data_IF_289666944186
#
_entry.id   IF_289666944186
#
_cell.length_a   1.000
_cell.length_b   1.000
_cell.length_c   1.000
_cell.angle_alpha   90.00
_cell.angle_beta   90.00
_cell.angle_gamma   90.00
#
_symmetry.space_group_name_H-M   'P 1'
#
loop_
_entity.id
_entity.type
_entity.pdbx_description
1 polymer ?
#
# COMPACT_ATOMS: atom_id res chain seq x y z
N UNK A 1 -41.58 54.84 -60.11
CA UNK A 1 -41.27 54.91 -58.48
C UNK A 1 -40.39 54.21 -58.30
N UNK A 2 -39.03 54.46 -58.56
CA UNK A 2 -37.59 53.63 -58.58
C UNK A 2 -37.12 53.16 -57.27
N UNK A 3 -36.80 51.98 -56.87
CA UNK A 3 -35.78 52.08 -55.85
C UNK A 3 -35.08 51.08 -55.73
N UNK A 4 -33.33 51.97 -55.33
CA UNK A 4 -32.59 50.98 -55.76
C UNK A 4 -32.11 50.27 -54.93
N UNK A 5 -31.42 49.11 -55.20
CA UNK A 5 -30.67 48.13 -54.61
C UNK A 5 -29.55 48.43 -54.55
N UNK A 6 -28.75 49.00 -53.31
CA UNK A 6 -27.15 49.01 -53.36
C UNK A 6 -26.41 47.22 -53.16
N UNK A 7 -25.78 47.05 -53.75
CA UNK A 7 -24.93 45.45 -53.60
C UNK A 7 -23.71 46.05 -52.83
N UNK A 8 -23.39 45.57 -51.67
CA UNK A 8 -22.10 45.46 -50.65
C UNK A 8 -21.96 44.44 -51.44
N UNK A 9 -20.14 44.98 -51.84
CA UNK A 9 -19.22 43.72 -52.32
C UNK A 9 -18.59 43.47 -51.19
N UNK A 10 -18.28 42.53 -50.53
CA UNK A 10 -17.83 42.01 -49.16
C UNK A 10 -16.42 41.24 -49.82
N UNK A 11 -15.30 41.61 -50.05
CA UNK A 11 -13.96 41.22 -50.73
C UNK A 11 -13.79 40.49 -48.87
N UNK A 12 -13.41 38.51 -49.57
CA UNK A 12 -12.98 38.33 -48.85
C UNK A 12 -11.40 37.84 -48.71
N UNK A 13 -10.65 38.09 -47.73
CA UNK A 13 -9.35 38.40 -47.91
C UNK A 13 -9.21 36.95 -47.51
N UNK A 14 -8.69 36.16 -48.43
CA UNK A 14 -8.06 34.69 -47.96
C UNK A 14 -6.77 34.80 -47.35
N UNK A 15 -6.14 34.85 -46.26
CA UNK A 15 -4.94 34.46 -45.51
C UNK A 15 -4.52 33.25 -45.63
N UNK A 16 -3.54 33.09 -46.49
CA UNK A 16 -2.68 31.85 -46.71
C UNK A 16 -2.40 31.89 -45.20
N UNK A 17 -2.20 31.29 -43.99
CA UNK A 17 -1.31 30.59 -43.19
C UNK A 17 -0.63 29.65 -43.85
N UNK A 18 0.61 29.93 -43.98
CA UNK A 18 1.78 28.70 -44.62
C UNK A 18 1.53 27.79 -43.29
N UNK A 19 1.10 26.51 -43.49
CA UNK A 19 0.80 25.37 -42.36
C UNK A 19 2.30 25.03 -42.38
N UNK A 20 2.68 25.44 -40.68
CA UNK A 20 4.37 24.81 -40.88
C UNK A 20 4.42 23.09 -40.57
N UNK A 21 5.55 22.61 -40.51
CA UNK A 21 5.12 21.09 -40.30
C UNK A 21 4.46 21.04 -39.31
N UNK A 22 3.44 19.88 -38.80
CA UNK A 22 3.06 19.64 -37.83
C UNK A 22 4.19 19.22 -36.94
N UNK A 23 3.92 18.87 -35.97
CA UNK A 23 4.93 18.54 -34.67
C UNK A 23 4.98 17.47 -34.85
N UNK A 24 6.06 16.42 -34.75
CA UNK A 24 6.08 15.18 -35.12
C UNK A 24 5.22 15.21 -33.77
N UNK A 25 4.09 13.83 -33.95
CA UNK A 25 3.48 12.76 -32.81
C UNK A 25 4.29 12.72 -31.49
N UNK A 26 4.58 13.76 -31.00
CA UNK A 26 5.44 13.60 -29.63
C UNK A 26 4.49 12.65 -28.90
N UNK A 27 5.15 11.63 -28.84
CA UNK A 27 4.33 10.59 -27.32
C UNK A 27 3.49 10.94 -26.24
N UNK A 28 2.79 10.87 -26.23
CA UNK A 28 1.78 11.40 -25.45
C UNK A 28 2.34 12.31 -24.05
N UNK A 29 2.45 12.98 -24.24
CA UNK A 29 3.38 14.32 -22.97
C UNK A 29 3.08 14.19 -21.85
N UNK A 30 1.25 13.72 -21.94
CA UNK A 30 1.28 13.32 -20.37
C UNK A 30 0.86 12.04 -19.95
N UNK A 31 1.71 11.11 -20.61
CA UNK A 31 2.38 9.76 -20.12
C UNK A 31 3.89 10.13 -19.58
N UNK A 32 4.32 11.06 -20.34
CA UNK A 32 6.05 11.62 -19.85
C UNK A 32 6.20 12.37 -18.73
N UNK A 33 5.02 13.29 -18.81
CA UNK A 33 4.84 14.02 -17.49
C UNK A 33 4.04 13.74 -16.31
N UNK A 34 3.65 13.09 -16.07
CA UNK A 34 2.83 12.38 -14.95
C UNK A 34 3.53 11.32 -14.06
N UNK A 35 3.46 11.61 -12.91
CA UNK A 35 3.52 10.41 -12.10
C UNK A 35 3.52 9.13 -12.61
N UNK A 36 2.37 8.87 -12.68
CA UNK A 36 1.37 7.40 -13.10
C UNK A 36 1.95 6.95 -14.50
N UNK A 37 2.52 7.91 -15.56
CA UNK A 37 3.15 7.01 -16.48
C UNK A 37 4.16 6.71 -16.41
N UNK A 38 5.26 7.81 -15.72
CA UNK A 38 6.67 7.11 -14.97
C UNK A 38 6.68 6.07 -14.48
N UNK A 39 6.12 5.74 -13.46
CA UNK A 39 6.24 4.58 -12.70
C UNK A 39 6.47 2.73 -13.41
N UNK A 40 5.78 2.56 -14.35
CA UNK A 40 6.04 1.73 -14.52
C UNK A 40 7.53 1.22 -15.14
N UNK A 41 8.12 2.20 -15.34
CA UNK A 41 9.26 2.40 -15.97
C UNK A 41 9.87 2.13 -14.93
N UNK A 42 9.95 3.01 -13.87
CA UNK A 42 10.99 2.95 -12.48
C UNK A 42 10.96 1.94 -12.14
N UNK A 43 9.67 0.63 -12.26
CA UNK A 43 9.98 -0.40 -10.83
C UNK A 43 10.61 -1.13 -11.62
N UNK A 44 11.82 -1.09 -12.34
CA UNK A 44 12.98 -1.68 -13.34
C UNK A 44 13.85 -1.93 -12.50
N UNK A 45 14.21 -0.49 -12.27
CA UNK A 45 15.31 -0.21 -11.50
C UNK A 45 15.37 0.13 -9.93
N UNK A 46 15.90 -0.72 -8.80
CA UNK A 46 15.78 -0.81 -7.93
C UNK A 46 17.29 -1.19 -6.90
N UNK A 47 16.69 -1.26 -5.80
CA UNK A 47 17.88 -1.29 -4.46
C UNK A 47 17.36 -2.82 -3.66
N UNK A 48 18.35 -3.57 -3.52
CA UNK A 48 17.77 -4.63 -2.39
C UNK A 48 17.83 -3.89 -1.35
N UNK A 49 17.06 -3.78 -0.50
CA UNK A 49 17.28 -3.42 0.93
C UNK A 49 16.95 -4.18 2.14
N UNK A 50 16.21 -5.23 1.71
CA UNK A 50 16.54 -6.33 2.82
C UNK A 50 16.17 -8.03 2.47
N UNK A 51 17.39 -8.90 2.43
CA UNK A 51 16.78 -9.96 2.15
C UNK A 51 16.07 -11.19 3.10
N UNK A 52 15.57 -12.29 2.46
CA UNK A 52 15.34 -12.92 3.62
C UNK A 52 16.50 -13.81 4.27
N UNK A 53 16.20 -14.32 5.49
CA UNK A 53 17.29 -15.34 6.25
C UNK A 53 17.65 -16.21 5.88
N UNK A 54 17.40 -16.73 4.85
CA UNK A 54 17.71 -17.77 4.04
C UNK A 54 16.91 -17.68 2.53
N UNK A 55 18.17 -17.90 1.21
CA UNK A 55 17.77 -17.68 0.42
C UNK A 55 17.40 -19.33 -0.26
N UNK A 56 16.07 -19.48 -0.01
CA UNK A 56 14.66 -20.47 -0.05
C UNK A 56 13.83 -20.04 -0.46
N UNK A 57 12.97 -20.94 -1.21
CA UNK A 57 11.62 -20.96 -1.69
C UNK A 57 10.67 -20.43 -0.49
N UNK A 58 9.88 -19.99 -0.55
CA UNK A 58 8.89 -19.12 0.98
C UNK A 58 9.68 -18.91 2.05
N UNK A 59 10.84 -18.64 2.00
CA UNK A 59 11.36 -17.41 3.07
C UNK A 59 11.70 -16.50 2.66
N UNK A 60 10.92 -15.36 3.40
CA UNK A 60 10.74 -13.84 2.83
C UNK A 60 10.86 -12.95 3.82
N UNK A 61 11.53 -11.84 3.45
CA UNK A 61 11.33 -10.53 4.02
C UNK A 61 10.34 -9.71 3.30
N UNK A 62 9.64 -9.37 4.21
CA UNK A 62 8.61 -8.24 3.49
C UNK A 62 7.62 -7.38 4.41
N UNK A 63 6.89 -7.32 3.18
CA UNK A 63 5.81 -6.29 4.18
C UNK A 63 6.05 -4.87 4.95
N UNK A 64 7.04 -4.36 4.14
CA UNK A 64 7.86 -2.98 4.71
C UNK A 64 6.68 -2.28 5.10
N UNK A 65 7.18 -1.34 6.45
CA UNK A 65 6.85 -0.16 6.71
C UNK A 65 7.28 1.31 7.04
N UNK A 66 7.50 1.89 6.39
CA UNK A 66 9.11 3.24 6.40
C UNK A 66 8.16 4.12 6.81
N UNK A 67 9.17 4.73 7.97
CA UNK A 67 9.00 6.35 8.31
C UNK A 67 9.99 7.26 8.41
N UNK A 68 10.48 8.27 8.26
CA UNK A 68 11.57 9.02 8.41
C UNK A 68 11.38 10.38 9.74
N UNK A 69 12.05 9.98 10.17
CA UNK A 69 11.91 10.76 11.80
C UNK A 69 12.68 12.39 11.37
N UNK A 70 12.72 13.15 12.42
CA UNK A 70 12.90 14.47 12.41
C UNK A 70 14.46 14.55 12.42
N UNK A 71 15.44 13.98 12.81
CA UNK A 71 16.68 14.01 12.37
C UNK A 71 17.12 13.13 11.38
N UNK A 72 16.12 13.16 10.21
CA UNK A 72 16.74 12.16 9.13
C UNK A 72 16.79 10.98 8.94
N UNK A 73 16.81 10.18 9.67
CA UNK A 73 16.44 8.58 10.15
C UNK A 73 15.67 8.03 9.54
N UNK A 74 16.11 6.89 8.72
CA UNK A 74 15.00 6.12 8.33
C UNK A 74 14.55 4.75 9.42
N UNK A 75 13.44 4.46 9.91
CA UNK A 75 12.87 3.13 10.48
C UNK A 75 12.21 2.58 9.51
N UNK A 76 12.39 1.03 9.30
CA UNK A 76 11.74 0.41 8.56
C UNK A 76 11.01 -1.17 9.43
N UNK A 77 9.91 -1.05 8.85
CA UNK A 77 9.47 -2.13 10.37
C UNK A 77 9.17 -3.48 9.22
N UNK A 78 9.33 -4.53 9.40
CA UNK A 78 9.00 -5.62 8.34
C UNK A 78 8.57 -6.40 8.91
N UNK A 79 7.93 -7.39 7.93
CA UNK A 79 7.84 -9.17 8.76
C UNK A 79 8.42 -9.61 8.26
N UNK A 80 9.48 -11.08 8.77
CA UNK A 80 10.67 -12.02 8.24
C UNK A 80 9.59 -13.31 8.23
N UNK A 81 9.50 -13.95 7.70
CA UNK A 81 8.74 -15.23 7.10
C UNK A 81 9.50 -16.49 7.09
N UNK A 82 8.89 -17.58 7.29
CA UNK A 82 9.61 -19.07 7.65
C UNK A 82 9.14 -19.83 7.14
N UNK A 83 9.64 -20.75 5.93
CA UNK A 83 8.88 -21.86 4.94
C UNK A 83 8.69 -23.15 5.84
N UNK A 84 8.68 -23.03 7.25
CA UNK A 84 8.64 -24.33 8.19
C UNK A 84 7.25 -24.22 8.72
N UNK A 85 6.27 -23.30 8.57
CA UNK A 85 5.17 -23.23 9.43
C UNK A 85 3.99 -23.10 8.51
N UNK A 86 2.75 -23.61 9.15
CA UNK A 86 1.46 -23.22 7.60
C UNK A 86 1.15 -22.03 7.42
N UNK A 87 0.88 -22.52 6.10
CA UNK A 87 0.80 -20.68 5.48
C UNK A 87 -0.41 -19.66 6.23
N UNK A 88 -0.04 -18.51 6.15
CA UNK A 88 -0.93 -17.42 7.28
C UNK A 88 -0.37 -17.61 8.66
N UNK A 89 0.21 -18.40 9.39
CA UNK A 89 1.27 -18.51 10.43
C UNK A 89 3.23 -18.47 10.33
N UNK A 90 3.29 -17.97 9.24
CA UNK A 90 4.81 -18.19 9.01
C UNK A 90 5.24 -16.76 9.31
N UNK A 91 5.20 -15.62 9.60
CA UNK A 91 5.99 -14.63 10.42
C UNK A 91 5.86 -14.70 11.30
N UNK A 92 7.29 -14.76 11.70
CA UNK A 92 8.07 -15.05 12.97
C UNK A 92 8.75 -14.44 14.26
N UNK A 93 8.80 -12.95 12.92
CA UNK A 93 9.57 -11.69 13.79
C UNK A 93 9.34 -10.63 12.75
N UNK A 94 8.85 -9.49 13.51
CA UNK A 94 8.49 -7.93 12.72
C UNK A 94 10.22 -7.65 13.69
N UNK A 95 10.62 -7.09 12.36
CA UNK A 95 12.15 -6.59 12.35
C UNK A 95 11.84 -5.48 11.94
N UNK A 96 12.45 -4.83 12.99
CA UNK A 96 13.05 -3.07 12.96
C UNK A 96 14.34 -2.37 12.62
N UNK A 97 14.13 -2.07 11.42
CA UNK A 97 15.79 -1.58 10.88
C UNK A 97 15.77 0.04 10.95
N UNK A 98 17.00 0.22 10.97
CA UNK A 98 17.37 1.56 10.93
C UNK A 98 17.97 2.12 9.90
N UNK A 99 18.09 3.40 9.03
CA UNK A 99 19.37 4.02 8.06
C UNK A 99 19.12 5.41 8.11
N UNK A 100 20.48 5.52 7.73
CA UNK A 100 20.83 7.10 7.14
C UNK A 100 20.40 7.58 6.17
N UNK A 101 20.75 6.28 5.05
CA UNK A 101 20.38 7.07 3.62
C UNK A 101 18.69 6.60 3.05
N UNK A 102 18.49 5.44 3.99
CA UNK A 102 17.02 4.50 3.39
C UNK A 102 17.03 3.92 2.73
N UNK A 103 18.36 3.41 2.13
CA UNK A 103 18.96 2.09 1.29
C UNK A 103 19.32 1.36 2.04
N UNK A 104 20.95 1.36 2.65
CA UNK A 104 21.79 0.71 3.85
C UNK A 104 20.98 0.73 4.94
N UNK A 105 20.31 -0.64 5.63
CA UNK A 105 19.53 -0.84 6.86
C UNK A 105 20.49 -2.26 7.94
N UNK A 106 20.44 -1.42 9.08
CA UNK A 106 20.63 -2.34 10.03
C UNK A 106 19.82 -2.70 10.99
N UNK A 107 19.73 -3.60 11.30
CA UNK A 107 18.61 -4.50 12.42
C UNK A 107 18.75 -3.82 13.64
N UNK A 108 18.00 -2.81 13.95
CA UNK A 108 18.11 -2.25 15.37
C UNK A 108 17.20 -3.38 16.72
N UNK A 109 16.02 -3.86 16.30
CA UNK A 109 15.16 -4.57 17.32
C UNK A 109 14.59 -5.30 16.77
N UNK A 110 14.03 -6.21 17.55
CA UNK A 110 13.10 -7.54 17.10
C UNK A 110 11.95 -7.84 17.96
N UNK A 111 10.82 -8.33 17.54
CA UNK A 111 9.52 -9.18 17.97
C UNK A 111 9.43 -10.18 17.54
N UNK A 112 9.74 -11.13 18.71
CA UNK A 112 9.31 -12.21 18.23
C UNK A 112 7.74 -12.66 18.48
N UNK A 113 7.16 -13.82 17.43
CA UNK A 113 6.13 -14.31 17.69
C UNK A 113 5.64 -15.02 19.41
N UNK A 114 6.95 -15.57 19.39
CA UNK A 114 7.33 -16.26 20.93
C UNK A 114 6.73 -15.68 21.70
N UNK A 115 7.27 -14.20 21.84
CA UNK A 115 7.11 -13.18 22.49
C UNK A 115 5.63 -12.60 23.09
N UNK A 116 4.67 -12.85 22.08
CA UNK A 116 3.26 -12.14 21.60
C UNK A 116 2.17 -13.41 21.98
N UNK A 117 1.06 -13.02 22.55
CA UNK A 117 0.18 -14.23 22.42
C UNK A 117 -0.50 -14.54 20.93
N UNK A 118 0.24 -14.42 19.67
CA UNK A 118 0.15 -14.91 18.51
C UNK A 118 1.17 -15.91 17.28
N UNK A 119 0.28 -16.94 16.79
CA UNK A 119 1.40 -17.96 16.28
C UNK A 119 1.96 -17.39 15.27
N UNK A 120 1.54 -16.48 15.01
CA UNK A 120 2.57 -15.59 13.73
C UNK A 120 2.01 -13.96 13.17
N UNK A 121 3.27 -13.50 12.62
CA UNK A 121 2.39 -11.88 12.44
C UNK A 121 1.92 -12.35 11.38
N UNK A 122 1.70 -10.67 10.57
CA UNK A 122 1.58 -10.60 9.06
C UNK A 122 1.75 -8.99 9.26
N UNK A 123 1.43 -8.47 8.01
CA UNK A 123 1.99 -7.01 8.35
C UNK A 123 2.04 -5.77 9.49
N UNK A 124 3.41 -4.98 9.42
CA UNK A 124 3.18 -4.23 10.60
C UNK A 124 3.07 -2.60 9.95
N UNK A 125 2.35 -2.08 11.23
CA UNK A 125 2.37 -1.06 10.45
C UNK A 125 3.11 0.24 11.65
N UNK A 126 4.34 0.92 10.83
CA UNK A 126 4.90 1.86 11.80
C UNK A 126 4.51 3.17 11.48
N UNK A 127 4.22 4.21 12.37
CA UNK A 127 3.73 5.04 11.91
C UNK A 127 5.21 6.32 13.54
N UNK A 128 5.36 7.71 12.66
CA UNK A 128 5.76 8.18 13.63
C UNK A 128 4.48 9.51 13.75
N UNK A 129 3.60 9.59 15.11
CA UNK A 129 2.50 10.11 15.45
C UNK A 129 2.97 11.76 14.91
N UNK A 130 2.73 12.51 14.61
CA UNK A 130 3.15 14.22 13.99
C UNK A 130 2.16 14.87 15.48
N UNK A 131 1.51 14.31 16.37
CA UNK A 131 1.15 15.11 17.34
C UNK A 131 1.99 15.04 18.42
N UNK A 132 2.31 13.49 18.87
CA UNK A 132 2.93 13.67 19.81
C UNK A 132 5.07 13.03 19.73
N UNK A 133 5.10 12.86 18.59
CA UNK A 133 6.63 12.84 17.93
C UNK A 133 7.07 11.42 18.51
N UNK A 134 5.75 10.50 19.33
CA UNK A 134 6.21 8.79 19.49
C UNK A 134 6.04 8.08 18.17
N UNK A 135 7.06 7.41 18.09
CA UNK A 135 6.43 6.25 17.48
C UNK A 135 5.18 5.16 17.94
N UNK A 136 4.44 4.96 17.33
CA UNK A 136 3.73 3.56 17.20
C UNK A 136 3.40 2.49 16.17
N UNK A 137 3.64 1.84 16.99
CA UNK A 137 3.39 0.20 16.07
C UNK A 137 2.19 -0.54 16.59
N UNK A 138 2.25 -1.05 15.17
CA UNK A 138 0.71 -1.83 14.86
C UNK A 138 1.41 -3.58 14.31
N UNK A 139 0.78 -3.96 14.21
CA UNK A 139 0.90 -5.62 13.64
C UNK A 139 -0.76 -6.55 13.82
N UNK A 140 -0.32 -7.49 12.96
CA UNK A 140 -1.56 -7.82 13.27
C UNK A 140 -1.67 -9.87 13.32
N UNK A 141 -2.34 -10.49 13.65
CA UNK A 141 -2.13 -11.53 13.72
C UNK A 141 -3.46 -12.65 14.72
N UNK A 142 -3.87 -14.03 14.56
CA UNK A 142 -4.77 -14.14 15.11
C UNK A 142 -4.18 -14.40 16.84
N UNK A 143 -5.10 -12.98 17.35
CA UNK A 143 -4.65 -13.37 18.97
C UNK A 143 -5.23 -14.35 19.73
N UNK A 144 -4.59 -15.06 20.92
CA UNK A 144 -4.70 -16.16 21.37
C UNK A 144 -5.72 -17.29 20.76
N UNK A 145 -4.85 -17.43 19.39
CA UNK A 145 -5.31 -18.44 18.24
C UNK A 145 -6.87 -18.18 17.83
N UNK A 146 -7.36 -16.46 18.68
CA UNK A 146 -9.07 -16.25 18.04
C UNK A 146 -8.81 -15.69 16.07
N UNK A 147 -9.88 -14.53 16.10
CA UNK A 147 -9.60 -14.31 14.98
C UNK A 147 -8.71 -13.38 14.77
N UNK A 148 -8.01 -13.01 13.33
CA UNK A 148 -6.90 -12.44 12.47
C UNK A 148 -7.99 -10.69 13.31
N UNK A 149 -7.00 -10.09 14.05
CA UNK A 149 -7.18 -8.90 14.82
C UNK A 149 -5.59 -8.13 14.76
N UNK A 150 -6.11 -6.57 14.67
CA UNK A 150 -5.06 -5.50 14.65
C UNK A 150 -4.43 -5.31 16.23
N UNK A 151 -3.48 -5.51 16.20
CA UNK A 151 -2.78 -5.53 17.81
C UNK A 151 -1.98 -4.23 17.58
N UNK A 152 -1.23 -3.25 18.91
CA UNK A 152 -0.75 -2.39 18.86
C UNK A 152 0.17 -2.48 20.42
N UNK A 153 1.54 -1.97 20.17
CA UNK A 153 2.42 -1.91 21.54
C UNK A 153 2.37 -0.46 21.74
N UNK A 154 2.99 -0.17 22.85
CA UNK A 154 2.86 1.01 23.65
C UNK A 154 3.65 1.93 23.01
N UNK A 155 3.17 2.99 22.61
CA UNK A 155 4.27 3.94 21.92
C UNK A 155 5.31 4.70 22.63
N UNK A 156 6.16 4.52 21.67
CA UNK A 156 7.99 4.53 22.19
C UNK A 156 8.25 5.70 21.63
N UNK A 157 9.51 6.30 22.23
CA UNK A 157 10.24 7.52 21.90
C UNK A 157 10.91 7.12 21.01
N UNK A 158 11.63 5.82 20.53
CA UNK A 158 12.21 5.24 19.64
C UNK A 158 11.77 3.82 19.78
N UNK A 159 12.45 3.56 18.12
CA UNK A 159 11.34 1.91 17.86
C UNK A 159 12.17 0.65 18.69
N UNK A 160 13.65 1.26 19.16
CA UNK A 160 14.22 -0.02 19.72
C UNK A 160 13.77 -0.30 21.04
N UNK A 161 12.46 0.48 21.57
CA UNK A 161 11.78 0.26 22.67
C UNK A 161 10.47 -0.15 22.91
N UNK A 162 10.23 -0.94 21.50
CA UNK A 162 8.66 -1.58 21.65
C UNK A 162 8.93 -2.90 22.16
N UNK A 163 7.82 -3.33 23.41
CA UNK A 163 7.98 -4.65 24.08
C UNK A 163 7.06 -5.42 23.97
N UNK A 164 7.07 -6.81 23.44
CA UNK A 164 6.19 -7.42 23.41
C UNK A 164 5.24 -7.82 24.54
N UNK A 165 5.80 -7.63 25.45
CA UNK A 165 4.51 -7.48 26.26
C UNK A 165 3.35 -6.49 26.51
N UNK A 166 3.64 -5.47 25.86
CA UNK A 166 2.68 -4.19 25.64
C UNK A 166 1.63 -4.87 24.84
N UNK A 167 1.68 -5.92 24.06
CA UNK A 167 1.10 -6.01 22.81
C UNK A 167 -0.80 -6.11 23.25
N UNK A 168 -1.19 -5.78 22.46
CA UNK A 168 -2.75 -5.41 23.09
C UNK A 168 -3.60 -5.50 21.80
N UNK A 169 -4.98 -5.99 21.52
CA UNK A 169 -6.00 -6.44 20.52
C UNK A 169 -6.68 -4.66 20.59
N UNK A 170 -6.39 -3.88 19.41
CA UNK A 170 -6.92 -2.52 19.23
C UNK A 170 -8.04 -2.78 18.34
N UNK A 171 -8.08 -3.92 16.97
CA UNK A 171 -8.92 -3.78 16.18
C UNK A 171 -9.23 -4.94 15.83
N UNK A 172 -10.60 -5.95 16.33
CA UNK A 172 -10.88 -7.17 15.89
C UNK A 172 -12.10 -7.10 15.69
N UNK A 173 -12.48 -8.56 14.59
CA UNK A 173 -14.27 -8.20 14.02
C UNK A 173 -15.00 -8.39 15.12
N UNK A 174 -16.11 -7.87 14.71
CA UNK A 174 -17.61 -8.26 15.75
C UNK A 174 -17.91 -10.02 15.55
N UNK A 175 -18.50 -10.65 16.64
CA UNK A 175 -19.07 -12.00 16.11
C UNK A 175 -20.17 -11.81 15.34
N UNK A 176 -20.81 -12.86 15.01
CA UNK A 176 -22.34 -13.11 14.43
C UNK A 176 -23.50 -12.82 15.18
N UNK A 177 -24.50 -11.83 15.30
CA UNK A 177 -25.66 -12.36 16.42
C UNK A 177 -26.66 -13.40 15.75
N UNK A 178 -26.32 -13.62 14.94
CA UNK A 178 -26.84 -15.11 14.76
C UNK A 178 -26.33 -15.74 13.57
N UNK A 179 -26.41 -17.15 13.14
CA UNK A 179 -25.58 -18.01 12.45
C UNK A 179 -25.43 -18.03 10.96
N UNK A 180 -26.24 -16.97 10.33
CA UNK A 180 -26.97 -16.40 9.03
C UNK A 180 -26.17 -15.30 8.70
N UNK A 181 -25.99 -14.74 9.72
CA UNK A 181 -25.59 -13.45 9.65
C UNK A 181 -23.91 -13.40 9.18
N UNK A 182 -23.62 -12.75 7.93
CA UNK A 182 -22.14 -12.79 7.07
C UNK A 182 -21.42 -11.48 7.62
N UNK A 183 -20.54 -12.00 8.33
CA UNK A 183 -19.74 -10.84 8.98
C UNK A 183 -18.56 -10.97 8.40
N UNK A 184 -16.91 -9.29 8.24
CA UNK A 184 -16.29 -9.85 8.30
C UNK A 184 -15.81 -10.80 9.68
N UNK A 185 -14.59 -11.92 9.33
CA UNK A 185 -14.23 -12.76 9.92
C UNK A 185 -12.38 -12.69 10.57
N UNK A 186 -12.05 -11.71 10.15
CA UNK A 186 -10.48 -11.06 10.36
C UNK A 186 -9.97 -9.99 9.68
N UNK A 187 -9.99 -9.00 10.59
CA UNK A 187 -8.86 -7.74 10.34
C UNK A 187 -7.43 -8.37 9.97
N UNK A 188 -6.77 -7.94 8.69
CA UNK A 188 -5.84 -8.39 8.66
C UNK A 188 -4.48 -6.89 7.79
N UNK A 189 -3.41 -6.86 7.91
CA UNK A 189 -2.23 -5.70 6.77
C UNK A 189 -3.00 -4.74 6.99
N UNK A 190 -2.68 -3.85 8.35
CA UNK A 190 -3.38 -2.38 8.67
C UNK A 190 -2.37 -1.41 7.97
N UNK A 191 -2.68 -0.69 7.31
CA UNK A 191 -2.03 0.39 7.26
C UNK A 191 -2.85 1.85 7.68
N UNK A 192 -1.76 2.80 8.56
CA UNK A 192 -2.14 3.98 9.32
C UNK A 192 -1.37 4.75 9.14
N UNK A 193 -2.19 6.08 9.27
CA UNK A 193 -1.51 7.52 8.74
C UNK A 193 -2.51 8.42 9.64
N UNK A 194 -2.17 9.36 10.05
CA UNK A 194 -2.95 10.59 11.02
C UNK A 194 -2.69 11.78 9.71
N UNK A 195 -4.06 12.19 9.36
CA UNK A 195 -4.40 12.62 8.34
C UNK A 195 -5.79 13.70 8.72
N UNK A 196 -5.97 15.26 8.86
CA UNK A 196 -7.03 15.32 8.75
C UNK A 196 -7.64 15.52 10.15
N UNK A 197 -6.91 15.78 11.04
CA UNK A 197 -6.99 15.89 12.61
C UNK A 197 -7.19 14.22 13.49
N UNK A 198 -7.13 13.53 12.37
CA UNK A 198 -7.96 11.97 13.02
C UNK A 198 -6.46 10.88 12.32
N UNK A 199 -6.62 9.63 13.17
CA UNK A 199 -5.98 8.52 11.90
C UNK A 199 -7.24 8.11 11.87
N UNK A 200 -6.55 7.10 10.58
CA UNK A 200 -7.07 6.37 9.64
C UNK A 200 -6.32 4.97 10.09
N UNK A 201 -6.91 4.32 9.85
CA UNK A 201 -6.56 2.86 9.70
C UNK A 201 -7.49 2.18 8.38
N UNK A 202 -7.01 1.79 7.39
CA UNK A 202 -6.68 0.83 5.85
C UNK A 202 -6.54 -1.07 6.79
N UNK A 203 -7.28 -1.54 6.36
CA UNK A 203 -7.12 -3.13 6.85
C UNK A 203 -7.66 -4.09 5.74
N UNK A 204 -7.39 -5.01 5.56
CA UNK A 204 -7.91 -6.04 4.87
C UNK A 204 -9.09 -6.56 5.35
N UNK A 205 -10.56 -6.93 5.36
CA UNK A 205 -11.46 -7.80 6.03
C UNK A 205 -11.88 -8.83 5.22
N UNK A 206 -11.76 -9.77 5.81
CA UNK A 206 -11.69 -11.05 5.51
C UNK A 206 -13.51 -11.43 5.20
N UNK A 207 -13.90 -11.47 4.28
CA UNK A 207 -15.58 -11.93 3.72
C UNK A 207 -15.67 -12.79 3.24
N UNK A 208 -16.12 -14.25 3.11
CA UNK A 208 -16.43 -15.16 2.17
C UNK A 208 -15.14 -15.89 1.64
N UNK A 209 -13.86 -15.92 2.52
CA UNK A 209 -12.94 -16.12 1.90
C UNK A 209 -12.44 -14.92 0.79
N UNK A 210 -13.08 -14.02 0.60
CA UNK A 210 -12.22 -13.03 -0.01
C UNK A 210 -11.68 -11.69 0.91
N UNK A 211 -10.66 -10.96 0.30
CA UNK A 211 -10.43 -9.67 0.88
C UNK A 211 -10.10 -8.67 0.24
N UNK A 212 -11.31 -7.52 1.11
CA UNK A 212 -12.00 -6.55 0.44
C UNK A 212 -10.63 -5.49 2.06
N UNK A 213 -10.95 -4.05 0.91
CA UNK A 213 -10.24 -3.43 2.67
C UNK A 213 -12.06 -2.21 2.99
N UNK A 214 -11.29 -2.01 4.32
CA UNK A 214 -12.46 -1.39 5.08
C UNK A 214 -11.51 -0.45 5.83
N UNK A 215 -12.41 0.70 6.29
CA UNK A 215 -11.45 1.96 6.39
C UNK A 215 -12.36 2.38 8.03
N UNK A 216 -11.36 2.58 8.69
CA UNK A 216 -11.52 3.25 10.27
C UNK A 216 -10.93 4.48 10.44
N UNK A 217 -11.33 4.68 11.39
CA UNK A 217 -11.18 6.04 12.06
C UNK A 217 -11.03 5.99 13.33
N UNK A 218 -9.63 7.12 14.30
CA UNK A 218 -9.46 6.80 16.01
C UNK A 218 -8.94 8.79 16.05
N UNK A 219 -9.40 9.35 17.09
CA UNK A 219 -8.97 10.21 17.83
C UNK A 219 -7.30 10.33 18.62
N UNK A 220 -7.23 8.53 18.84
CA UNK A 220 -6.19 7.98 19.56
C UNK A 220 -5.13 7.55 18.92
N UNK A 221 -5.74 6.71 18.06
CA UNK A 221 -4.94 5.66 17.77
C UNK A 221 -5.53 4.20 18.31
N UNK A 222 -6.63 3.90 19.21
CA UNK A 222 -6.42 3.15 19.67
C UNK A 222 -7.90 2.41 19.92
N UNK A 223 -8.78 3.28 19.69
CA UNK A 223 -10.26 3.44 20.04
C UNK A 223 -10.68 3.15 18.18
N UNK A 224 -11.13 2.10 17.78
CA UNK A 224 -11.20 2.65 16.14
C UNK A 224 -12.87 2.71 15.97
N UNK A 225 -13.27 3.26 15.01
CA UNK A 225 -14.75 2.84 14.44
C UNK A 225 -14.44 2.98 12.99
N UNK A 226 -15.46 2.60 12.72
CA UNK A 226 -15.44 2.18 11.01
C UNK A 226 -16.44 3.91 10.69
N UNK A 227 -15.85 4.32 9.18
CA UNK A 227 -16.18 5.34 9.02
C UNK A 227 -17.57 5.73 8.68
N UNK A 228 -18.08 4.57 8.00
CA UNK A 228 -19.38 4.37 7.63
C UNK A 228 -19.68 3.08 8.20
N UNK A 229 -20.02 1.85 7.90
CA UNK A 229 -20.50 0.39 7.82
C UNK A 229 -19.02 -0.47 8.07
N UNK A 230 -19.30 -1.02 9.24
CA UNK A 230 -18.16 -2.32 9.12
C UNK A 230 -18.85 -3.82 8.51
N UNK A 231 -18.98 -3.33 7.55
CA UNK A 231 -20.09 -4.12 6.74
C UNK A 231 -19.35 -3.58 5.11
N UNK A 232 -19.59 -2.53 5.12
CA UNK A 232 -19.00 -1.98 3.56
C UNK A 232 -17.50 -2.09 3.34
N UNK A 233 -17.00 -2.42 2.30
CA UNK A 233 -15.72 -2.28 1.73
C UNK A 233 -15.54 -0.80 1.14
N UNK A 234 -14.39 -0.28 0.90
CA UNK A 234 -14.17 1.28 0.65
C UNK A 234 -14.15 0.69 -0.58
N UNK A 235 -13.76 -0.70 -1.48
CA UNK A 235 -13.52 -0.91 -2.87
C UNK A 235 -14.20 -1.87 -3.31
N UNK A 236 -14.26 -2.70 -4.23
CA UNK A 236 -15.37 -3.13 -4.74
C UNK A 236 -13.99 -4.32 -5.72
N UNK A 237 -14.62 -5.74 -5.58
CA UNK A 237 -14.05 -6.72 -6.39
C UNK A 237 -14.73 -6.07 -7.56
N UNK A 238 -13.64 -5.77 -8.49
CA UNK A 238 -14.08 -6.20 -10.29
C UNK A 238 -12.70 -5.68 -10.98
N UNK A 239 -12.53 -6.00 -12.29
CA UNK A 239 -11.70 -6.13 -13.34
C UNK A 239 -10.58 -6.81 -12.95
N UNK A 240 -9.05 -6.65 -12.98
CA UNK A 240 -8.44 -7.00 -13.03
C UNK A 240 -8.06 -7.81 -10.97
N UNK A 241 -8.87 -7.67 -10.32
CA UNK A 241 -8.62 -7.37 -8.74
C UNK A 241 -9.94 -8.04 -8.04
N UNK A 242 -10.48 -9.17 -8.83
CA UNK A 242 -11.93 -9.30 -8.85
C UNK A 242 -11.66 -10.66 -7.52
N UNK A 243 -10.19 -10.81 -7.26
CA UNK A 243 -10.05 -11.84 -5.92
C UNK A 243 -9.95 -11.24 -5.10
N UNK A 244 -8.75 -10.44 -4.80
CA UNK A 244 -8.48 -9.64 -3.59
C UNK A 244 -8.30 -8.02 -3.96
N UNK A 245 -8.57 -7.27 -3.15
CA UNK A 245 -8.17 -5.73 -3.26
C UNK A 245 -7.85 -5.63 -1.85
N UNK A 246 -6.37 -5.06 -1.34
CA UNK A 246 -6.24 -4.81 0.09
C UNK A 246 -5.53 -3.27 -0.37
N UNK A 247 -5.29 -2.98 0.76
CA UNK A 247 -5.10 -1.29 1.32
C UNK A 247 -3.29 -1.90 0.90
N UNK A 248 -2.41 -0.64 0.30
CA UNK A 248 -0.92 -0.83 0.46
C UNK A 248 0.13 0.57 1.26
N UNK A 249 -0.87 1.46 0.63
CA UNK A 249 -0.38 2.47 1.67
C UNK A 249 -1.38 4.38 0.90
N UNK A 250 -1.54 5.10 1.73
CA UNK A 250 -1.80 6.68 1.46
C UNK A 250 -0.96 7.75 1.15
N UNK A 251 -0.65 8.28 -0.07
CA UNK A 251 0.16 9.11 -0.25
C UNK A 251 -0.28 10.89 -0.17
N UNK A 252 -0.06 11.86 0.49
CA UNK A 252 -0.49 12.56 0.18
C UNK A 252 0.53 13.13 -1.32
N UNK A 253 -0.27 14.11 -1.71
CA UNK A 253 -0.33 14.43 -3.54
C UNK A 253 -0.46 15.80 -3.82
N UNK A 254 -0.73 16.53 -2.64
CA UNK A 254 -0.93 17.83 -2.79
C UNK A 254 -2.35 18.52 -2.60
N UNK A 255 -3.41 17.82 -3.80
CA UNK A 255 -4.75 18.74 -3.59
C UNK A 255 -5.33 17.44 -3.15
N UNK A 256 -5.04 16.45 -2.81
CA UNK A 256 -5.59 15.04 -1.99
C UNK A 256 -4.46 13.77 -1.96
N UNK A 257 -5.18 12.40 -1.85
CA UNK A 257 -4.26 11.96 -1.68
C UNK A 257 -4.13 10.44 -2.45
N UNK A 258 -2.67 9.84 -2.96
CA UNK A 258 -3.05 8.55 -3.77
C UNK A 258 -3.27 7.41 -2.95
N UNK A 259 -4.35 6.89 -3.14
CA UNK A 259 -4.79 5.04 -2.50
C UNK A 259 -4.08 4.38 -3.37
N UNK A 260 -2.68 3.68 -2.99
CA UNK A 260 -2.19 2.73 -3.53
C UNK A 260 -2.68 1.46 -2.75
N UNK A 261 -3.44 0.71 -3.67
CA UNK A 261 -3.73 -0.69 -3.72
C UNK A 261 -3.21 -1.84 -4.30
N UNK A 262 -3.55 -2.82 -3.68
CA UNK A 262 -3.32 -4.32 -4.39
C UNK A 262 -4.52 -4.97 -4.84
N UNK A 263 -3.65 -5.98 -6.04
CA UNK A 263 -5.05 -6.96 -6.25
C UNK A 263 -4.51 -7.97 -6.66
N UNK A 264 -5.21 -8.84 -7.40
CA UNK A 264 -5.28 -10.35 -7.79
C UNK A 264 -6.55 -10.60 -8.37
N UNK A 265 -6.42 -10.99 -9.46
CA UNK A 265 -7.60 -11.96 -10.11
C UNK A 265 -7.82 -13.38 -10.11
N UNK A 266 -9.04 -14.10 -10.42
CA UNK A 266 -9.52 -15.28 -10.15
C UNK A 266 -8.50 -16.02 -11.10
N UNK A 267 -8.41 -15.69 -12.37
CA UNK A 267 -7.79 -16.60 -12.97
C UNK A 267 -6.23 -16.78 -13.22
N UNK A 268 -5.44 -16.10 -12.53
CA UNK A 268 -4.36 -15.59 -11.57
C UNK A 268 -3.83 -17.03 -11.11
N UNK A 269 -2.55 -17.66 -11.72
CA UNK A 269 -2.21 -18.41 -11.09
C UNK A 269 -1.37 -18.42 -9.61
N UNK A 270 -2.11 -19.11 -8.86
CA UNK A 270 -2.34 -18.92 -6.98
C UNK A 270 -3.06 -17.55 -6.72
N UNK A 271 -3.69 -16.95 -6.78
CA UNK A 271 -3.71 -15.52 -6.63
C UNK A 271 -4.07 -14.49 -5.63
N UNK A 272 -3.36 -15.73 -4.27
CA UNK A 272 -3.10 -15.55 -3.12
C UNK A 272 -1.67 -14.70 -2.58
N UNK A 273 -0.95 -15.25 -3.87
CA UNK A 273 0.51 -14.80 -4.01
C UNK A 273 1.13 -14.04 -5.23
N UNK A 274 0.25 -14.11 -6.13
CA UNK A 274 0.22 -13.34 -7.44
C UNK A 274 -0.38 -11.86 -7.44
N UNK A 275 0.22 -11.29 -6.70
CA UNK A 275 -0.71 -9.88 -6.28
C UNK A 275 0.36 -8.65 -6.75
N UNK A 276 -0.65 -8.02 -7.72
CA UNK A 276 0.01 -6.57 -8.18
C UNK A 276 -0.64 -5.24 -7.81
N UNK A 277 0.09 -4.17 -8.14
CA UNK A 277 -0.10 -3.04 -7.42
C UNK A 277 -1.09 -2.07 -8.33
N UNK A 278 -2.37 -1.27 -7.67
CA UNK A 278 -3.11 -0.53 -8.75
C UNK A 278 -2.83 1.09 -8.15
N UNK A 279 -3.62 1.65 -8.46
CA UNK A 279 -4.00 3.27 -7.75
C UNK A 279 -5.69 4.03 -7.78
N UNK A 280 -5.55 4.60 -6.26
CA UNK A 280 -6.78 4.89 -6.38
C UNK A 280 -6.45 6.51 -6.11
N UNK A 281 -7.18 6.85 -6.44
CA UNK A 281 -7.08 8.91 -5.86
C UNK A 281 -8.23 8.93 -5.14
N UNK A 282 -8.10 10.48 -3.68
CA UNK A 282 -9.38 10.72 -2.56
C UNK A 282 -8.72 12.03 -2.27
N UNK A 283 -10.02 12.51 -2.35
CA UNK A 283 -10.05 13.89 -1.31
C UNK A 283 -10.14 13.72 0.32
N UNK A 284 -11.29 12.54 0.68
CA UNK A 284 -11.68 12.68 1.66
C UNK A 284 -10.92 11.25 3.05
N UNK A 285 -10.02 10.67 2.12
CA UNK A 285 -9.80 9.48 2.88
C UNK A 285 -10.90 8.61 2.72
N UNK A 286 -11.87 8.65 2.07
CA UNK A 286 -12.79 7.69 2.43
C UNK A 286 -13.25 7.21 1.00
N UNK A 287 -13.85 7.98 -0.30
CA UNK A 287 -13.84 7.86 -1.38
C UNK A 287 -13.13 7.65 -1.96
N UNK A 288 -12.93 6.34 -2.42
CA UNK A 288 -11.54 6.15 -3.69
C UNK A 288 -11.99 5.91 -5.09
N UNK A 289 -11.38 6.90 -5.90
CA UNK A 289 -11.89 6.39 -7.72
C UNK A 289 -10.83 5.95 -7.39
N UNK A 290 -11.13 4.66 -8.35
CA UNK A 290 -9.91 4.07 -8.83
C UNK A 290 -9.13 4.71 -10.35
N UNK A 291 -7.99 4.52 -10.30
CA UNK A 291 -7.27 4.74 -11.83
C UNK A 291 -6.86 3.89 -12.31
N UNK A 292 -6.92 2.96 -12.10
CA UNK A 292 -5.78 1.92 -12.75
C UNK A 292 -7.38 0.31 -12.95
N UNK A 293 -8.67 1.09 -13.42
CA UNK A 293 -9.62 -0.60 -13.13
C UNK A 293 -9.64 -1.56 -14.28
N UNK A 294 -8.78 -1.04 -15.54
CA UNK A 294 -8.80 -2.06 -16.56
C UNK A 294 -7.14 -3.05 -16.46
N UNK A 295 -6.43 -2.40 -15.53
CA UNK A 295 -5.22 -3.28 -15.30
C UNK A 295 -4.29 -2.64 -14.17
N UNK A 296 -3.43 -3.55 -13.33
CA UNK A 296 -2.65 -2.91 -12.44
C UNK A 296 -1.65 -1.98 -12.99
N UNK A 297 -1.02 -1.15 -12.17
CA UNK A 297 -0.22 -0.05 -12.75
C UNK A 297 1.11 -0.81 -12.94
N UNK A 298 1.51 -1.71 -11.68
CA UNK A 298 2.74 -2.67 -11.43
C UNK A 298 2.38 -3.80 -11.22
N UNK A 299 3.13 -4.84 -12.14
CA UNK A 299 3.11 -6.19 -11.93
C UNK A 299 5.09 -6.33 -11.61
N UNK A 300 5.19 -7.48 -10.82
CA UNK A 300 6.49 -7.97 -11.18
C UNK A 300 7.11 -8.42 -12.48
N UNK A 301 8.62 -7.76 -12.19
CA UNK A 301 9.39 -7.83 -13.47
C UNK A 301 10.11 -8.62 -12.97
N UNK A 302 10.15 -9.52 -11.89
CA UNK A 302 11.23 -10.94 -11.96
C UNK A 302 10.41 -11.67 -12.34
N UNK A 303 11.55 -12.46 -13.68
CA UNK A 303 10.73 -13.74 -13.46
C UNK A 303 10.57 -14.68 -12.80
N UNK A 304 9.68 -15.47 -12.75
CA UNK A 304 9.24 -16.25 -11.32
C UNK A 304 8.80 -17.87 -12.07
N UNK A 305 8.51 -19.26 -11.57
CA UNK A 305 7.53 -19.57 -12.57
C UNK A 305 6.21 -19.82 -11.38
N UNK A 306 6.01 -19.26 -10.58
CA UNK A 306 4.97 -19.61 -9.61
C UNK A 306 4.47 -18.16 -9.12
N UNK A 307 5.35 -17.16 -8.59
CA UNK A 307 5.32 -15.99 -7.68
C UNK A 307 5.37 -14.55 -8.57
N UNK A 308 4.71 -14.13 -8.87
CA UNK A 308 4.82 -12.76 -9.61
C UNK A 308 4.23 -11.55 -8.62
N UNK A 309 5.34 -11.57 -7.63
CA UNK A 309 4.71 -10.66 -6.42
C UNK A 309 5.37 -9.65 -6.58
N UNK A 310 4.43 -8.31 -6.25
CA UNK A 310 5.34 -7.45 -6.18
C UNK A 310 4.47 -6.63 -5.08
N UNK A 311 4.23 -6.90 -3.58
CA UNK A 311 3.27 -6.01 -3.01
C UNK A 311 3.79 -5.62 -1.47
N UNK A 312 2.55 -5.40 -0.97
CA UNK A 312 3.17 -4.15 0.66
C UNK A 312 3.76 -3.16 0.53
N UNK A 313 3.52 -2.13 -0.84
CA UNK A 313 4.28 -1.19 -0.76
C UNK A 313 4.24 -0.41 0.30
N UNK A 314 5.14 0.41 0.57
CA UNK A 314 5.22 2.02 1.33
C UNK A 314 5.63 3.19 0.46
N UNK A 315 4.74 3.60 0.14
CA UNK A 315 5.04 4.92 -1.21
C UNK A 315 5.16 6.10 0.14
N UNK A 316 6.43 6.87 -0.04
CA UNK A 316 6.65 8.15 0.76
C UNK A 316 7.41 8.88 0.29
N UNK A 317 7.23 10.55 0.39
CA UNK A 317 8.24 11.26 -0.13
C UNK A 317 9.36 11.50 0.33
N UNK A 318 10.71 11.31 -0.50
CA UNK A 318 12.10 11.88 0.37
C UNK A 318 12.66 12.80 -0.34
N UNK A 319 12.00 14.55 0.41
CA UNK A 319 12.40 15.37 -0.53
C UNK A 319 11.42 16.00 -1.42
N UNK A 320 11.55 15.80 -3.07
CA UNK A 320 11.10 15.91 -3.85
C UNK A 320 10.86 14.56 -4.66
N UNK A 321 11.51 13.47 -4.57
CA UNK A 321 11.19 12.14 -5.14
C UNK A 321 10.14 11.57 -4.25
N UNK A 322 9.48 10.79 -4.88
CA UNK A 322 8.34 9.61 -4.05
C UNK A 322 9.60 8.59 -4.28
N UNK A 323 10.00 7.72 -2.96
CA UNK A 323 10.42 6.77 -2.87
C UNK A 323 9.22 5.21 -2.64
N UNK A 324 9.37 3.88 -2.93
CA UNK A 324 8.48 3.09 -2.45
C UNK A 324 9.61 2.00 -2.54
N UNK A 325 9.09 1.41 -1.21
CA UNK A 325 9.78 -0.21 -0.56
C UNK A 325 8.67 -1.10 -0.90
N UNK A 326 8.76 -2.18 -1.49
CA UNK A 326 8.33 -2.97 -1.79
C UNK A 326 8.84 -4.39 -1.80
N UNK A 327 7.58 -5.62 -1.12
CA UNK A 327 8.01 -6.88 -0.67
C UNK A 327 7.69 -7.53 -2.64
N UNK A 328 9.21 -7.99 -2.93
CA UNK A 328 9.16 -8.71 -4.41
C UNK A 328 9.65 -9.87 -4.42
N UNK A 329 9.20 -10.78 -5.14
CA UNK A 329 9.53 -12.24 -5.51
C UNK A 329 10.97 -12.33 -6.08
N UNK A 330 12.07 -13.25 -5.39
CA UNK A 330 12.81 -13.13 -6.36
C UNK A 330 12.72 -14.92 -7.54
N UNK A 331 13.23 -15.04 -8.28
CA UNK A 331 13.26 -16.30 -8.86
C UNK A 331 13.54 -17.41 -8.02
N UNK A 332 13.72 -17.66 -6.76
CA UNK A 332 14.17 -19.12 -6.53
C UNK A 332 12.64 -18.73 -5.48
N UNK A 333 11.54 -18.01 -5.27
CA UNK A 333 10.32 -17.96 -4.86
C UNK A 333 10.42 -17.91 -3.40
N UNK A 334 11.60 -16.73 -2.77
CA UNK A 334 12.10 -16.39 -2.25
C UNK A 334 11.52 -14.94 -2.24
N UNK A 335 11.22 -13.98 -1.26
CA UNK A 335 10.89 -13.13 -1.18
C UNK A 335 12.03 -11.83 -0.69
N UNK A 336 12.35 -10.56 -1.10
CA UNK A 336 13.07 -9.83 -0.48
C UNK A 336 12.45 -8.52 -0.15
N UNK A 337 12.60 -7.41 0.18
CA UNK A 337 12.26 -5.80 0.16
C UNK A 337 13.36 -5.55 -0.74
N UNK A 338 12.32 -4.12 -2.01
CA UNK A 338 13.61 -3.46 -2.82
C UNK A 338 12.81 -2.44 -2.91
N UNK A 339 14.09 -1.62 -2.74
CA UNK A 339 13.12 0.34 -3.00
C UNK A 339 13.41 0.84 -4.50
N UNK A 340 12.61 1.38 -4.48
CA UNK A 340 12.09 1.93 -6.35
C UNK A 340 12.00 3.73 -5.93
N UNK A 341 12.62 4.18 -6.41
CA UNK A 341 12.58 5.59 -6.69
C UNK A 341 11.49 5.86 -7.82
N UNK A 342 9.99 6.52 -8.00
CA UNK A 342 9.18 6.49 -8.78
C UNK A 342 9.35 7.98 -9.41
N UNK A 343 10.13 9.11 -8.98
CA UNK A 343 9.69 10.74 -10.05
C UNK A 343 11.00 11.07 -10.31
N UNK A 344 12.10 10.03 -10.43
CA UNK A 344 13.11 10.43 -10.94
C UNK A 344 13.23 9.87 -12.67
#
# INVERSE_FOLDING_TARGET
MSTLMDSIIIASVFLCLAAGPAPAAGGDLAEETTLFGRVPAKVREYRVVLEPDKDQPEWWAGAPSVVRDRNGTFWLACRMRTADAPRGLRGYEIRILRSRDGIHFEKAHSLRREDVPIPGFERPALLLDPRTGRFKLYACGPWQSGPWSIIKFHDANDPTLFQPASAKVVLAPRRPTHEREIVVTGYKDPFILHAQGQYHCYVIGVLRQTERVYHFRSDDGEHWEPVDSPRQSIMDLTGWHDFYVRPACVVPVGVGYLFVYEGSNCDWFDPVYNIATGLGFTFDLHHITDLTPDRPLVVSTTPSIHFRTWRYSHWLWVGDELWAYAEVAKPNESNEIRLFRLSR
#
